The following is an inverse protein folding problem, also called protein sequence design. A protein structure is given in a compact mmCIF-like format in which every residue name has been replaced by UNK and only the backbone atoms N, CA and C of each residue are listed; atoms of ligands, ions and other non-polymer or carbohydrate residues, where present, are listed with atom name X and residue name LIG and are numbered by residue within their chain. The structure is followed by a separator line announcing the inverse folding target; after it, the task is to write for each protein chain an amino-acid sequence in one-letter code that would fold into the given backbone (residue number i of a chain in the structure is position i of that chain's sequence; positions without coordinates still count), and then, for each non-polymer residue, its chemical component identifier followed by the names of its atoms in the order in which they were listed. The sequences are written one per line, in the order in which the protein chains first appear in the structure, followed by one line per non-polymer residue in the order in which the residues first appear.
data_IF_134973553669
#
_entry.id   IF_134973553669
#
_cell.length_a   1.000
_cell.length_b   1.000
_cell.length_c   1.000
_cell.angle_alpha   90.00
_cell.angle_beta   90.00
_cell.angle_gamma   90.00
#
_symmetry.space_group_name_H-M   'P 1'
#
loop_
_entity.id
_entity.type
_entity.pdbx_description
1 polymer ?
#
# COMPACT_ATOMS: atom_id res chain seq x y z
N UNK A 1 29.20 -33.61 -47.91
CA UNK A 1 29.62 -32.88 -47.06
C UNK A 1 27.81 -32.41 -46.23
N UNK A 2 27.72 -33.30 -45.33
CA UNK A 2 26.34 -33.28 -44.16
C UNK A 2 26.44 -32.29 -43.22
N UNK A 3 26.39 -30.71 -43.39
CA UNK A 3 25.97 -30.00 -42.36
C UNK A 3 25.17 -30.41 -41.38
N UNK A 4 25.72 -30.57 -39.99
CA UNK A 4 24.92 -30.57 -39.11
C UNK A 4 24.58 -29.59 -37.83
N UNK A 5 23.73 -29.07 -38.00
CA UNK A 5 22.87 -27.59 -37.35
C UNK A 5 22.76 -28.37 -35.85
N UNK A 6 23.68 -28.00 -34.84
CA UNK A 6 23.48 -28.57 -33.22
C UNK A 6 22.81 -27.32 -32.59
N UNK A 7 21.53 -27.64 -32.45
CA UNK A 7 21.32 -26.52 -31.67
C UNK A 7 20.87 -26.80 -30.06
N UNK A 8 21.63 -26.74 -29.47
CA UNK A 8 21.54 -26.64 -27.82
C UNK A 8 21.33 -25.62 -27.19
N UNK A 9 19.67 -26.18 -26.55
CA UNK A 9 19.16 -25.16 -25.41
C UNK A 9 20.21 -24.68 -24.47
N UNK A 10 21.50 -23.25 -24.28
CA UNK A 10 22.17 -23.17 -23.19
C UNK A 10 21.66 -23.51 -22.34
N UNK A 11 21.90 -24.14 -21.12
CA UNK A 11 21.23 -23.92 -20.12
C UNK A 11 22.35 -22.91 -19.32
N UNK A 12 21.72 -22.05 -18.73
CA UNK A 12 22.23 -20.55 -17.50
C UNK A 12 22.75 -21.52 -16.83
N UNK A 13 24.21 -21.04 -16.43
CA UNK A 13 24.64 -21.81 -15.36
C UNK A 13 24.40 -21.55 -14.18
N UNK A 14 24.30 -22.59 -13.50
CA UNK A 14 23.71 -23.82 -12.32
C UNK A 14 24.04 -22.14 -11.01
N UNK A 15 25.39 -21.47 -10.81
CA UNK A 15 25.29 -20.38 -10.48
C UNK A 15 25.04 -19.26 -10.21
N UNK A 16 24.24 -19.08 -11.36
CA UNK A 16 23.62 -17.89 -12.21
C UNK A 16 22.31 -17.79 -11.54
N UNK A 17 21.52 -19.02 -11.59
CA UNK A 17 20.46 -19.44 -11.00
C UNK A 17 20.06 -19.78 -9.61
N UNK A 18 21.19 -20.09 -9.03
CA UNK A 18 21.09 -19.60 -7.28
C UNK A 18 21.20 -18.22 -7.07
N UNK A 19 22.35 -17.62 -7.69
CA UNK A 19 22.12 -15.99 -7.26
C UNK A 19 20.86 -15.46 -7.58
N UNK A 20 19.44 -15.83 -8.96
CA UNK A 20 18.85 -15.12 -9.17
C UNK A 20 17.77 -15.81 -7.67
N UNK A 21 18.10 -16.54 -7.36
CA UNK A 21 17.01 -17.70 -6.26
C UNK A 21 17.54 -16.65 -4.34
N UNK A 22 18.52 -16.35 -4.58
CA UNK A 22 18.99 -15.54 -3.15
C UNK A 22 18.61 -14.13 -3.83
N UNK A 23 18.41 -13.54 -4.77
CA UNK A 23 18.04 -12.28 -4.87
C UNK A 23 16.24 -12.05 -5.20
N UNK A 24 15.77 -13.15 -5.35
CA UNK A 24 14.07 -13.07 -5.65
C UNK A 24 13.94 -13.37 -4.10
N UNK A 25 14.75 -14.00 -3.07
CA UNK A 25 14.37 -13.82 -1.86
C UNK A 25 14.64 -12.36 -1.08
N UNK A 26 15.82 -11.36 -0.87
CA UNK A 26 15.90 -10.26 -0.84
C UNK A 26 14.72 -9.37 -1.11
N UNK A 27 14.61 -9.33 -2.29
CA UNK A 27 13.32 -8.71 -2.51
C UNK A 27 12.08 -9.19 -2.31
N UNK A 28 11.82 -10.36 -1.78
CA UNK A 28 10.58 -10.35 -1.22
C UNK A 28 10.42 -10.18 0.11
N UNK A 29 11.62 -9.94 1.13
CA UNK A 29 11.64 -9.56 2.36
C UNK A 29 11.94 -8.02 2.49
N UNK A 30 12.44 -7.18 1.30
CA UNK A 30 12.08 -5.54 0.97
C UNK A 30 10.68 -5.62 1.43
N UNK A 31 10.18 -6.64 0.19
CA UNK A 31 8.43 -5.76 -0.07
C UNK A 31 7.30 -6.05 1.10
N UNK A 32 7.79 -7.33 1.75
CA UNK A 32 7.60 -7.52 3.27
C UNK A 32 7.58 -6.13 4.55
N UNK A 33 9.27 -5.55 4.58
CA UNK A 33 9.22 -4.77 5.24
C UNK A 33 8.47 -3.48 4.94
N UNK A 34 8.34 -2.98 3.36
CA UNK A 34 7.73 -2.29 3.18
C UNK A 34 6.45 -2.03 3.38
N UNK A 35 5.72 -3.72 3.14
CA UNK A 35 4.36 -3.32 3.53
C UNK A 35 3.78 -3.77 5.20
N UNK A 36 4.80 -3.87 6.17
CA UNK A 36 4.71 -3.56 8.00
C UNK A 36 4.76 -2.33 7.75
N UNK A 37 6.10 -1.41 7.55
CA UNK A 37 6.03 0.00 7.71
C UNK A 37 5.12 1.27 6.83
N UNK A 38 4.06 0.46 5.97
CA UNK A 38 2.80 1.05 5.33
C UNK A 38 2.06 1.05 5.99
N UNK A 39 1.65 -0.38 6.89
CA UNK A 39 0.48 -0.81 7.78
C UNK A 39 0.57 -0.06 8.60
N UNK A 40 1.74 -0.06 9.52
CA UNK A 40 2.12 0.58 10.68
C UNK A 40 2.14 2.44 10.46
N UNK A 41 2.23 3.15 9.50
CA UNK A 41 2.01 4.35 9.13
C UNK A 41 0.32 4.56 9.09
N UNK A 42 -0.17 3.62 8.50
CA UNK A 42 -1.57 4.07 8.09
C UNK A 42 -2.21 3.87 9.87
N UNK A 43 -2.14 2.87 10.73
CA UNK A 43 -2.08 3.01 12.50
C UNK A 43 -2.01 4.03 12.91
N UNK A 44 -1.14 4.37 12.98
CA UNK A 44 -0.17 6.11 13.30
C UNK A 44 -1.43 7.01 12.26
N UNK A 45 -1.49 7.43 11.70
CA UNK A 45 -2.41 8.49 10.96
C UNK A 45 -3.91 8.09 11.15
N UNK A 46 -4.31 7.14 11.40
CA UNK A 46 -5.90 6.48 12.08
C UNK A 46 -5.58 7.17 13.73
N UNK A 47 -4.50 6.66 14.42
CA UNK A 47 -4.73 7.54 15.78
C UNK A 47 -4.63 8.86 16.17
N UNK A 48 -3.76 9.23 14.97
CA UNK A 48 -3.22 10.92 14.87
C UNK A 48 -4.81 11.87 14.78
N UNK A 49 -5.49 11.04 14.22
CA UNK A 49 -6.69 11.42 14.05
C UNK A 49 -8.08 10.95 13.74
N UNK A 50 -8.38 9.65 15.07
CA UNK A 50 -9.02 9.60 15.53
C UNK A 50 -10.75 10.42 16.49
N UNK A 51 -9.96 11.39 16.97
CA UNK A 51 -10.81 12.68 17.71
C UNK A 51 -11.27 13.48 16.49
N UNK A 52 -10.85 13.78 15.58
CA UNK A 52 -11.25 14.76 14.56
C UNK A 52 -12.14 14.10 13.51
N UNK A 53 -12.26 12.49 13.20
CA UNK A 53 -12.92 12.14 12.35
C UNK A 53 -14.31 12.61 12.36
N UNK A 54 -15.24 13.01 13.32
CA UNK A 54 -16.04 13.63 12.63
C UNK A 54 -16.25 15.01 12.54
N UNK A 55 -15.09 15.63 12.25
CA UNK A 55 -14.56 16.63 11.26
C UNK A 55 -14.21 16.78 10.04
N UNK A 56 -13.33 15.35 10.10
CA UNK A 56 -12.65 15.12 9.08
C UNK A 56 -13.56 14.34 8.83
N UNK A 57 -14.43 14.59 7.87
CA UNK A 57 -15.43 12.92 7.20
C UNK A 57 -15.20 12.18 7.74
N UNK A 58 -15.95 10.94 8.14
CA UNK A 58 -15.49 9.85 8.89
C UNK A 58 -14.99 9.15 7.96
N UNK A 59 -15.16 9.42 6.93
CA UNK A 59 -14.18 8.37 5.93
C UNK A 59 -12.71 8.57 6.10
N UNK A 60 -12.33 9.68 5.81
CA UNK A 60 -10.86 10.04 5.79
C UNK A 60 -10.56 9.83 7.13
N UNK A 61 -10.99 10.14 8.22
CA UNK A 61 -10.18 10.32 9.89
C UNK A 61 -10.13 9.00 10.11
N UNK A 62 -11.34 8.20 9.91
CA UNK A 62 -11.31 6.56 10.58
C UNK A 62 -11.43 5.75 9.05
N UNK A 63 -12.30 5.39 8.59
CA UNK A 63 -12.56 4.06 7.58
C UNK A 63 -11.51 3.85 6.63
N UNK A 64 -10.84 5.18 5.98
CA UNK A 64 -9.93 4.56 5.08
C UNK A 64 -8.74 4.25 5.81
N UNK A 65 -8.18 4.87 6.90
CA UNK A 65 -6.87 3.94 7.51
C UNK A 65 -7.32 2.61 8.28
N UNK A 66 -8.32 2.57 8.81
CA UNK A 66 -8.78 1.07 9.10
C UNK A 66 -8.77 -0.07 7.79
N UNK A 67 -9.45 0.41 6.66
CA UNK A 67 -9.24 -0.41 5.75
C UNK A 67 -7.98 -0.84 4.95
N UNK A 68 -7.02 0.68 4.94
CA UNK A 68 -5.20 0.72 4.92
C UNK A 68 -4.73 -0.65 5.78
N UNK A 69 -4.74 -0.81 7.17
CA UNK A 69 -4.24 -1.07 8.35
C UNK A 69 -4.77 -2.61 7.80
N UNK A 70 -5.64 -3.34 7.55
CA UNK A 70 -6.89 -4.30 7.58
C UNK A 70 -6.11 -5.01 6.12
N UNK A 71 -6.25 -4.73 5.62
CA UNK A 71 -5.56 -5.05 4.14
C UNK A 71 -4.44 -5.05 4.01
N UNK A 72 -3.39 -4.33 4.72
CA UNK A 72 -1.69 -4.20 5.09
C UNK A 72 -0.91 -5.66 5.94
N UNK A 73 -2.43 -5.40 6.82
CA UNK A 73 -2.03 -6.65 8.03
C UNK A 73 -2.42 -7.71 7.33
N UNK A 74 -3.43 -7.92 6.80
CA UNK A 74 -3.47 -9.08 5.99
C UNK A 74 -2.21 -9.45 4.78
N UNK A 75 -1.53 -8.99 4.09
CA UNK A 75 -0.64 -8.90 2.96
C UNK A 75 0.37 -9.23 3.63
N UNK A 76 0.81 -8.58 4.89
CA UNK A 76 2.08 -8.89 5.85
C UNK A 76 2.28 -10.54 6.36
N UNK A 77 0.49 -10.56 6.73
CA UNK A 77 0.71 -12.18 6.99
C UNK A 77 0.87 -12.84 5.70
N UNK A 78 0.48 -12.81 4.79
CA UNK A 78 0.29 -13.61 3.73
C UNK A 78 1.83 -13.75 3.35
N UNK A 79 2.54 -12.70 3.22
CA UNK A 79 3.84 -12.65 2.58
C UNK A 79 4.34 -13.34 3.42
N UNK A 80 4.61 -13.59 4.84
CA UNK A 80 5.45 -14.49 6.03
C UNK A 80 4.85 -15.72 5.72
N UNK A 81 3.73 -16.16 5.55
CA UNK A 81 3.49 -17.57 4.84
C UNK A 81 4.07 -17.55 3.42
N UNK A 82 3.81 -16.81 2.55
CA UNK A 82 4.63 -17.42 1.39
C UNK A 82 6.54 -17.67 1.87
N UNK A 83 6.44 -16.74 2.73
CA UNK A 83 8.16 -16.63 2.84
C UNK A 83 8.86 -18.06 3.08
N UNK A 84 7.97 -18.79 4.36
CA UNK A 84 8.05 -19.65 4.98
C UNK A 84 7.66 -20.81 4.07
N UNK A 85 7.36 -21.40 3.33
CA UNK A 85 6.98 -22.16 2.21
C UNK A 85 8.12 -22.11 1.31
N UNK A 86 8.29 -20.79 0.59
CA UNK A 86 9.51 -20.57 -0.49
C UNK A 86 10.53 -21.14 -0.11
N UNK A 87 11.00 -21.12 1.56
CA UNK A 87 12.11 -21.63 2.42
C UNK A 87 12.36 -22.71 2.42
N UNK A 88 10.97 -23.69 2.60
CA UNK A 88 10.81 -25.31 2.68
C UNK A 88 10.77 -25.59 1.55
N UNK A 89 10.18 -24.55 0.11
CA UNK A 89 10.35 -25.34 -1.00
C UNK A 89 11.75 -25.53 -1.46
N UNK A 90 12.90 -24.87 -1.00
CA UNK A 90 14.02 -24.58 -1.36
C UNK A 90 15.04 -25.94 -0.65
N UNK A 91 14.81 -25.89 0.36
CA UNK A 91 15.43 -26.60 1.39
C UNK A 91 15.35 -28.26 1.23
N UNK A 92 14.26 -28.48 0.91
CA UNK A 92 13.58 -29.88 0.52
C UNK A 92 13.37 -30.43 -1.10
N UNK A 93 14.28 -31.24 -1.17
CA UNK A 93 14.31 -31.60 -3.07
C UNK A 93 13.14 -32.87 -3.29
N UNK A 94 12.62 -33.55 -2.36
CA UNK A 94 12.08 -34.63 -2.20
C UNK A 94 10.18 -33.86 -2.12
N UNK A 95 10.48 -32.62 -1.39
CA UNK A 95 8.34 -32.50 -0.98
C UNK A 95 8.11 -31.62 -2.00
N UNK A 96 8.43 -31.35 -3.68
CA UNK A 96 8.32 -30.42 -4.00
C UNK A 96 7.11 -30.07 -4.38
N UNK A 97 6.29 -30.76 -4.86
CA UNK A 97 5.12 -30.63 -5.16
C UNK A 97 4.10 -30.18 -4.44
N UNK A 98 3.88 -30.24 -3.09
CA UNK A 98 2.78 -29.83 -2.47
C UNK A 98 2.83 -28.80 -1.43
N UNK A 99 4.38 -27.82 -1.23
CA UNK A 99 4.82 -27.10 -0.63
C UNK A 99 4.88 -25.65 -1.62
N UNK A 100 5.02 -26.28 -2.88
CA UNK A 100 4.91 -25.32 -4.34
C UNK A 100 3.68 -24.90 -4.50
N UNK A 101 2.62 -26.16 -4.63
CA UNK A 101 1.19 -25.62 -4.39
C UNK A 101 0.90 -25.16 -3.75
N UNK A 102 0.83 -24.72 -2.15
CA UNK A 102 0.40 -24.25 -1.04
C UNK A 102 1.29 -22.87 -1.88
N UNK A 103 2.47 -22.60 -1.44
CA UNK A 103 3.02 -21.49 -1.97
C UNK A 103 2.16 -20.94 -3.51
N UNK A 104 2.30 -21.30 -4.22
CA UNK A 104 1.41 -20.83 -5.64
C UNK A 104 -0.30 -20.23 -5.11
N UNK A 105 -0.58 -21.12 -4.43
CA UNK A 105 -1.79 -20.37 -3.81
C UNK A 105 -1.82 -19.26 -2.72
N UNK A 106 -0.97 -18.90 -1.77
CA UNK A 106 -0.86 -17.95 -1.41
C UNK A 106 -0.21 -16.75 -2.17
N UNK A 107 0.50 -16.69 -3.31
CA UNK A 107 1.08 -15.59 -3.93
C UNK A 107 0.06 -15.26 -4.65
N UNK A 108 -0.91 -16.38 -5.04
CA UNK A 108 -2.33 -15.42 -5.77
C UNK A 108 -3.64 -15.05 -4.86
N UNK A 109 -3.30 -15.64 -3.99
CA UNK A 109 -4.60 -14.46 -2.23
C UNK A 109 -3.62 -13.48 -2.47
N UNK A 110 -2.09 -13.16 -2.13
CA UNK A 110 -1.95 -11.89 -2.48
C UNK A 110 -1.84 -10.66 -3.35
N UNK A 111 -1.66 -11.29 -4.46
CA UNK A 111 -1.91 -10.48 -5.96
C UNK A 111 -3.65 -10.26 -5.61
N UNK A 112 -5.08 -11.31 -5.50
CA UNK A 112 -5.79 -10.61 -5.41
C UNK A 112 -6.48 -9.56 -4.31
N UNK A 113 -5.34 -10.05 -3.04
CA UNK A 113 -5.49 -8.53 -2.26
C UNK A 113 -5.19 -7.47 -2.73
N UNK A 114 -3.77 -7.63 -3.15
CA UNK A 114 -3.75 -6.20 -3.84
C UNK A 114 -4.36 -5.20 -4.92
N UNK A 115 -4.90 -6.42 -5.34
CA UNK A 115 -6.00 -5.55 -6.47
C UNK A 115 -7.44 -4.84 -6.03
N UNK A 116 -7.94 -5.44 -4.38
CA UNK A 116 -8.55 -4.88 -3.72
C UNK A 116 -7.74 -3.13 -2.87
N UNK A 117 -6.55 -3.41 -2.87
CA UNK A 117 -6.32 -1.79 -2.55
C UNK A 117 -6.30 -1.08 -3.23
N UNK A 118 -5.68 -1.21 -4.86
CA UNK A 118 -6.08 -0.48 -6.21
C UNK A 118 -7.54 0.05 -5.87
N UNK A 119 -8.59 -0.79 -5.57
CA UNK A 119 -9.77 -0.12 -5.69
C UNK A 119 -10.34 0.72 -4.89
N UNK A 120 -9.33 -0.11 -3.40
CA UNK A 120 -10.08 1.19 -2.82
C UNK A 120 -9.04 3.07 -2.53
N UNK A 121 -7.86 2.78 -3.32
CA UNK A 121 -7.43 3.95 -3.75
C UNK A 121 -7.80 4.93 -4.98
N UNK A 122 -8.49 3.96 -5.69
CA UNK A 122 -9.36 4.74 -6.93
C UNK A 122 -10.91 5.46 -5.73
N UNK A 123 -11.19 4.62 -5.44
CA UNK A 123 -12.53 5.17 -5.13
C UNK A 123 -12.09 6.32 -3.89
N UNK A 124 -11.26 6.01 -3.04
CA UNK A 124 -10.84 7.26 -2.05
C UNK A 124 -10.08 8.63 -3.31
N UNK A 125 -9.43 8.57 -4.15
CA UNK A 125 -9.07 9.43 -4.92
C UNK A 125 -10.36 10.44 -5.52
N UNK A 126 -11.30 9.78 -5.78
CA UNK A 126 -12.69 10.20 -6.63
C UNK A 126 -13.36 10.99 -5.29
N UNK A 127 -13.72 10.70 -4.01
CA UNK A 127 -14.20 10.89 -3.64
C UNK A 127 -13.49 12.33 -2.34
N UNK A 128 -12.13 12.44 -2.68
CA UNK A 128 -11.61 13.70 -2.09
C UNK A 128 -11.90 14.96 -2.50
N UNK A 129 -12.50 15.09 -3.72
CA UNK A 129 -12.79 16.43 -4.13
C UNK A 129 -13.88 17.11 -3.52
N UNK A 130 -15.25 16.74 -3.31
CA UNK A 130 -16.29 17.29 -2.85
C UNK A 130 -16.06 17.32 -1.31
N UNK A 131 -15.18 16.91 -0.41
CA UNK A 131 -15.14 16.84 0.89
C UNK A 131 -14.17 17.62 1.22
N UNK A 132 -13.14 18.43 0.51
CA UNK A 132 -12.48 19.40 0.57
C UNK A 132 -13.36 20.94 0.75
N UNK A 133 -14.27 20.66 -0.36
CA UNK A 133 -15.14 21.50 0.56
C UNK A 133 -16.58 21.67 1.09
N UNK A 134 -16.81 20.31 1.49
CA UNK A 134 -17.30 20.16 2.93
C UNK A 134 -17.20 20.65 4.02
N UNK A 135 -15.45 20.68 4.15
CA UNK A 135 -15.03 20.51 5.34
C UNK A 135 -15.06 22.46 5.56
N UNK A 136 -14.82 22.89 4.18
CA UNK A 136 -14.81 24.75 4.90
C UNK A 136 -16.08 25.21 4.82
N UNK A 137 -17.37 24.41 4.59
CA UNK A 137 -18.35 24.82 4.73
C UNK A 137 -19.04 24.38 6.30
N UNK A 138 -18.59 23.29 6.26
CA UNK A 138 -19.42 22.45 7.90
C UNK A 138 -18.49 23.07 9.14
N UNK A 139 -17.31 23.57 8.60
CA UNK A 139 -16.64 24.80 9.56
C UNK A 139 -16.91 26.00 9.97
N UNK A 140 -17.71 26.72 9.12
CA UNK A 140 -18.00 28.11 8.76
C UNK A 140 -19.64 28.01 9.18
N UNK A 141 -19.96 27.26 9.46
CA UNK A 141 -21.47 26.63 9.69
C UNK A 141 -21.16 26.34 11.28
N UNK A 142 -19.97 25.46 12.03
CA UNK A 142 -19.99 25.55 13.08
C UNK A 142 -19.46 26.79 13.87
N UNK A 143 -18.88 27.96 12.89
CA UNK A 143 -18.33 28.88 13.43
C UNK A 143 -19.29 30.02 13.65
N UNK A 144 -20.02 30.25 12.90
CA UNK A 144 -21.42 30.84 12.69
C UNK A 144 -22.63 30.32 13.90
N UNK A 145 -22.88 29.17 14.48
CA UNK A 145 -23.46 28.15 14.99
C UNK A 145 -22.09 28.39 16.99
N UNK A 146 -21.57 29.07 16.90
CA UNK A 146 -20.58 28.68 18.31
C UNK A 146 -21.40 28.83 19.34
N UNK A 147 -22.68 29.75 19.46
CA UNK A 147 -23.21 29.64 20.85
C UNK A 147 -23.88 28.60 21.40
N UNK A 148 -24.38 27.68 20.14
CA UNK A 148 -24.70 26.06 20.64
C UNK A 148 -23.61 24.88 20.59
N UNK A 149 -23.69 24.47 22.36
CA UNK A 149 -22.84 23.51 22.73
C UNK A 149 -22.56 22.28 21.86
N UNK A 150 -22.61 21.69 20.97
CA UNK A 150 -22.15 21.42 19.69
C UNK A 150 -21.16 21.88 18.91
N UNK A 151 -21.81 22.82 18.37
CA UNK A 151 -20.80 23.56 17.54
C UNK A 151 -19.37 24.15 18.16
N UNK A 152 -19.76 24.58 19.57
CA UNK A 152 -18.54 24.92 20.66
C UNK A 152 -17.92 23.90 20.73
N UNK A 153 -18.29 22.85 21.54
CA UNK A 153 -17.40 21.35 21.46
C UNK A 153 -16.60 20.93 20.79
N UNK A 154 -16.89 21.17 19.30
CA UNK A 154 -16.47 20.31 18.58
C UNK A 154 -15.39 21.60 18.07
N UNK A 155 -15.71 22.93 17.84
CA UNK A 155 -14.46 23.83 17.12
C UNK A 155 -13.69 23.78 18.41
N UNK A 156 -13.87 24.26 19.61
CA UNK A 156 -12.86 23.92 20.45
C UNK A 156 -11.99 22.72 20.71
N UNK A 157 -12.86 21.84 20.48
CA UNK A 157 -11.58 20.45 20.44
C UNK A 157 -10.92 20.47 19.40
N UNK A 158 -11.25 20.73 18.18
CA UNK A 158 -10.51 20.62 17.20
C UNK A 158 -8.90 22.18 16.92
N UNK A 159 -9.76 23.31 17.76
CA UNK A 159 -8.48 24.47 17.68
C UNK A 159 -7.46 23.79 18.59
N UNK A 160 -8.30 23.22 19.39
CA UNK A 160 -7.19 22.68 21.00
C UNK A 160 -6.26 21.79 20.17
N UNK A 161 -6.50 20.62 19.32
CA UNK A 161 -6.07 19.56 19.52
C UNK A 161 -4.68 20.02 17.94
N UNK A 162 -5.40 20.71 17.26
CA UNK A 162 -4.46 20.88 15.82
C UNK A 162 -4.00 21.86 16.05
N UNK A 163 -3.84 22.55 17.16
CA UNK A 163 -3.17 24.31 17.95
C UNK A 163 -3.53 24.85 16.41
N UNK A 164 -4.64 25.33 15.83
CA UNK A 164 -5.10 26.28 15.04
C UNK A 164 -6.14 27.24 15.67
N UNK A 165 -6.48 28.65 15.45
CA UNK A 165 -7.53 29.27 15.20
C UNK A 165 -8.27 29.83 13.99
N UNK A 166 -9.69 29.57 13.84
CA UNK A 166 -10.66 29.78 13.00
C UNK A 166 -10.07 29.18 11.47
N UNK A 167 -10.93 29.32 10.58
CA UNK A 167 -10.75 28.37 9.31
C UNK A 167 -9.38 28.65 8.56
N UNK A 168 -9.08 30.05 8.12
CA UNK A 168 -8.26 30.38 7.65
C UNK A 168 -7.16 31.02 8.51
N UNK A 169 -8.00 31.48 9.50
CA UNK A 169 -6.98 32.42 10.93
C UNK A 169 -7.64 33.02 11.61
N UNK A 170 -7.27 33.44 12.52
CA UNK A 170 -7.98 33.79 13.51
C UNK A 170 -8.59 34.77 13.46
N UNK A 171 -8.66 35.73 12.65
CA UNK A 171 -9.63 36.85 11.90
C UNK A 171 -10.98 36.47 11.81
N UNK A 172 -11.06 35.25 11.72
CA UNK A 172 -12.66 34.60 11.51
C UNK A 172 -13.85 34.33 12.24
N UNK A 173 -12.71 35.24 13.75
CA UNK A 173 -13.56 34.94 15.03
C UNK A 173 -14.53 36.91 14.61
N UNK A 174 -13.62 37.55 13.95
CA UNK A 174 -14.20 38.76 14.24
C UNK A 174 -15.14 38.81 12.93
N UNK A 175 -15.13 38.22 11.89
CA UNK A 175 -16.04 37.89 11.22
C UNK A 175 -17.36 37.28 11.29
N UNK A 176 -18.60 38.13 11.15
CA UNK A 176 -19.97 37.70 11.32
C UNK A 176 -21.04 37.96 12.72
N UNK A 177 -21.78 36.97 13.24
CA UNK A 177 -22.72 36.98 13.73
C UNK A 177 -21.73 37.16 15.18
N UNK A 178 -21.13 36.05 15.27
CA UNK A 178 -20.45 35.66 16.49
C UNK A 178 -18.94 36.82 16.85
N UNK A 179 -19.45 38.53 16.50
CA UNK A 179 -18.35 39.07 16.34
C UNK A 179 -18.34 39.44 18.15
N UNK A 180 -17.03 38.42 18.48
CA UNK A 180 -16.57 38.93 19.92
C UNK A 180 -15.46 40.25 19.61
N UNK A 181 -15.51 40.87 20.98
CA UNK A 181 -15.05 41.98 21.20
C UNK A 181 -13.48 42.29 21.00
N UNK A 182 -12.88 41.37 19.79
CA UNK A 182 -10.93 40.75 19.78
C UNK A 182 -11.30 39.89 20.92
N UNK A 183 -11.77 39.08 21.48
CA UNK A 183 -11.87 38.15 22.51
C UNK A 183 -11.61 36.70 21.18
N UNK A 184 -10.96 35.73 21.11
CA UNK A 184 -10.65 34.58 21.27
C UNK A 184 -11.49 33.75 22.20
N UNK A 185 -12.05 32.35 21.72
CA UNK A 185 -12.25 30.96 22.43
C UNK A 185 -11.12 30.49 23.06
N UNK A 186 -11.02 30.13 24.63
CA UNK A 186 -9.70 29.36 24.78
C UNK A 186 -9.28 29.05 24.25
N UNK A 187 -9.99 27.90 23.40
CA UNK A 187 -9.18 27.06 22.15
C UNK A 187 -8.31 27.39 21.08
N UNK A 188 -8.47 28.78 20.85
CA UNK A 188 -7.75 29.64 20.43
C UNK A 188 -6.10 29.90 21.09
N UNK A 189 -6.26 29.83 22.12
CA UNK A 189 -5.33 30.35 23.07
C UNK A 189 -4.23 29.69 23.10
N UNK A 190 -2.85 29.56 23.61
CA UNK A 190 -1.75 29.03 23.92
C UNK A 190 -1.84 28.53 25.18
N UNK A 191 -2.38 29.54 25.98
CA UNK A 191 -2.09 29.37 27.33
C UNK A 191 -3.77 29.04 27.73
N UNK A 192 -4.32 27.43 28.22
CA UNK A 192 -5.59 27.72 28.33
C UNK A 192 -6.33 27.89 29.56
N UNK A 193 -5.60 28.43 30.74
CA UNK A 193 -6.13 29.21 31.38
C UNK A 193 -6.47 30.30 31.29
N UNK A 194 -6.48 31.30 30.70
CA UNK A 194 -6.97 32.82 30.35
C UNK A 194 -7.42 33.11 28.84
N UNK A 195 -8.85 33.39 28.63
CA UNK A 195 -9.58 33.75 27.18
C UNK A 195 -8.52 35.22 27.19
N UNK A 196 -7.72 34.76 25.73
CA UNK A 196 -6.64 35.46 24.76
C UNK A 196 -7.53 36.67 23.82
N UNK A 197 -6.68 38.03 24.08
CA UNK A 197 -7.25 39.05 23.25
C UNK A 197 -6.45 39.50 22.38
N UNK A 198 -7.05 39.62 21.24
CA UNK A 198 -6.52 40.56 20.01
C UNK A 198 -6.56 42.00 20.40
N UNK A 199 -5.24 42.27 20.16
CA UNK A 199 -5.34 44.28 20.26
C UNK A 199 -4.63 44.81 19.21
N UNK A 200 -5.39 44.97 18.37
CA UNK A 200 -4.85 45.84 16.78
C UNK A 200 -3.78 46.89 17.07
N UNK A 201 -3.70 47.90 18.52
CA UNK A 201 -3.03 48.79 18.84
C UNK A 201 -1.11 48.65 19.20
N UNK A 202 -1.38 46.86 19.98
CA UNK A 202 -0.64 46.58 20.32
C UNK A 202 0.76 45.74 19.23
N UNK A 203 2.01 45.59 20.29
CA UNK A 203 2.91 45.08 19.35
C UNK A 203 2.74 43.89 18.40
N UNK A 204 2.59 43.66 17.42
CA UNK A 204 2.33 42.20 16.82
C UNK A 204 2.81 40.72 16.92
N UNK A 205 4.08 40.93 17.92
CA UNK A 205 4.91 40.08 18.41
C UNK A 205 4.23 39.57 19.95
N UNK A 206 3.52 40.08 20.28
CA UNK A 206 3.41 39.83 21.98
C UNK A 206 1.74 39.43 21.48
N UNK A 207 1.37 39.52 20.34
CA UNK A 207 -0.49 38.56 19.79
C UNK A 207 -0.05 37.45 19.50
N UNK A 208 1.42 36.94 18.69
CA UNK A 208 1.86 35.56 18.20
C UNK A 208 2.19 34.68 19.46
N UNK A 209 2.38 35.24 20.90
CA UNK A 209 2.46 34.49 21.66
C UNK A 209 1.22 33.85 22.38
N UNK A 210 0.04 34.34 22.08
CA UNK A 210 -0.57 34.63 23.08
C UNK A 210 -1.75 33.40 22.24
N UNK A 211 -1.82 33.11 20.49
CA UNK A 211 -2.72 32.30 20.54
C UNK A 211 -2.36 31.66 18.86
N UNK A 212 -2.78 31.13 18.74
CA UNK A 212 -2.55 30.29 17.27
C UNK A 212 -2.74 31.03 16.12
N UNK A 213 -2.10 31.63 15.40
CA UNK A 213 -2.01 32.46 14.10
C UNK A 213 -3.03 31.87 12.66
N UNK A 214 -2.66 30.54 12.97
CA UNK A 214 -2.78 29.49 11.72
C UNK A 214 -3.70 29.04 11.62
N UNK A 215 -4.83 29.01 10.72
CA UNK A 215 -6.10 28.60 10.42
C UNK A 215 -6.31 27.35 10.37
N UNK A 216 -6.99 26.53 10.77
CA UNK A 216 -7.66 25.12 10.67
C UNK A 216 -7.77 24.28 9.04
N UNK A 217 -7.95 25.13 8.41
CA UNK A 217 -7.87 24.77 6.99
C UNK A 217 -6.35 23.87 6.55
N UNK A 218 -5.48 25.30 7.27
CA UNK A 218 -3.88 24.59 6.64
C UNK A 218 -3.75 23.16 7.42
N UNK A 219 -3.95 22.63 8.64
CA UNK A 219 -3.86 21.44 8.91
C UNK A 219 -4.71 20.37 8.50
N UNK A 220 -5.77 20.70 8.50
CA UNK A 220 -6.69 20.40 7.62
C UNK A 220 -6.26 19.61 5.84
N UNK A 221 -5.40 20.69 5.24
CA UNK A 221 -4.21 20.55 4.48
C UNK A 221 -3.85 19.39 4.23
N UNK A 222 -2.72 19.07 5.53
CA UNK A 222 -1.40 19.05 5.53
C UNK A 222 -2.05 17.66 5.91
N UNK A 223 -2.98 17.65 6.71
CA UNK A 223 -3.57 15.96 7.09
C UNK A 223 -3.88 15.20 5.84
N UNK A 224 -4.52 16.02 5.18
CA UNK A 224 -4.96 15.57 3.83
C UNK A 224 -4.47 14.83 2.76
N UNK A 225 -2.78 16.00 2.71
CA UNK A 225 -1.73 15.54 1.87
C UNK A 225 -0.67 14.23 2.47
N UNK A 226 -0.99 14.45 3.89
CA UNK A 226 -0.46 12.77 4.26
C UNK A 226 -1.19 11.88 3.94
N UNK A 227 -2.38 11.38 4.02
CA UNK A 227 -3.30 10.68 3.40
C UNK A 227 -3.02 10.54 2.13
N UNK A 228 -2.89 11.49 1.25
CA UNK A 228 -2.87 11.30 -0.25
C UNK A 228 -1.24 10.63 -0.20
N UNK A 229 -0.56 10.82 -0.10
CA UNK A 229 0.90 10.36 0.37
C UNK A 229 1.16 8.91 0.52
N UNK A 230 0.53 8.33 1.36
CA UNK A 230 -0.12 6.89 1.73
C UNK A 230 -0.69 6.10 0.85
N UNK A 231 -1.72 6.83 0.05
CA UNK A 231 -2.67 6.03 -1.01
C UNK A 231 -1.31 6.02 -2.00
N UNK A 232 -0.48 6.94 -2.56
CA UNK A 232 0.25 6.80 -3.68
C UNK A 232 1.53 5.74 -2.73
N UNK A 233 1.63 5.97 -2.13
CA UNK A 233 2.78 4.86 -1.52
C UNK A 233 2.22 3.13 -1.62
N UNK A 234 0.86 3.04 -1.00
CA UNK A 234 -0.20 1.88 -1.30
C UNK A 234 -0.26 1.04 -2.71
N UNK A 235 -0.15 2.40 -3.80
CA UNK A 235 -0.23 1.92 -5.08
C UNK A 235 0.95 1.49 -5.80
N UNK A 236 2.38 2.51 -5.10
CA UNK A 236 3.61 1.91 -6.12
C UNK A 236 4.03 0.47 -5.21
N UNK A 237 3.29 -0.08 -4.35
CA UNK A 237 3.68 -1.18 -3.15
C UNK A 237 3.01 -2.51 -3.67
N UNK A 238 1.80 -2.08 -4.42
CA UNK A 238 0.89 -2.61 -4.99
C UNK A 238 1.60 -3.04 -6.51
N UNK A 239 1.49 -2.36 -7.00
CA UNK A 239 3.07 -2.18 -8.37
C UNK A 239 3.81 -3.79 -8.55
N UNK A 240 4.77 -2.84 -7.31
CA UNK A 240 6.02 -3.70 -6.84
C UNK A 240 5.69 -5.19 -6.80
N UNK A 241 4.54 -5.47 -5.72
CA UNK A 241 4.47 -6.67 -5.64
C UNK A 241 4.06 -7.80 -6.76
N UNK A 242 3.00 -7.23 -7.69
CA UNK A 242 2.66 -7.35 -8.57
C UNK A 242 3.74 -8.36 -9.34
N UNK A 243 4.36 -6.82 -10.29
CA UNK A 243 5.68 -7.47 -10.73
C UNK A 243 6.59 -8.04 -10.49
N UNK A 244 6.41 -8.23 -8.59
CA UNK A 244 7.47 -9.22 -8.20
C UNK A 244 6.95 -10.55 -8.11
N UNK A 245 5.82 -10.72 -8.36
CA UNK A 245 5.26 -12.38 -8.32
C UNK A 245 5.04 -12.88 -9.76
N UNK A 246 4.78 -12.25 -10.68
CA UNK A 246 5.19 -12.37 -12.25
C UNK A 246 6.74 -12.79 -12.83
N UNK A 247 7.58 -11.71 -11.46
CA UNK A 247 8.76 -12.19 -11.76
C UNK A 247 9.45 -13.58 -11.27
N UNK A 248 9.06 -14.09 -10.15
CA UNK A 248 9.09 -15.04 -9.06
C UNK A 248 8.22 -15.92 -9.25
N UNK A 249 7.50 -16.37 -10.49
CA UNK A 249 6.54 -17.40 -11.32
C UNK A 249 7.48 -17.32 -12.41
N UNK A 250 8.04 -16.48 -13.24
CA UNK A 250 8.64 -16.67 -14.39
C UNK A 250 10.46 -17.70 -13.90
N UNK A 251 10.74 -17.56 -12.72
CA UNK A 251 12.08 -17.69 -12.28
C UNK A 251 11.78 -19.61 -11.69
N UNK A 252 10.22 -20.01 -11.48
CA UNK A 252 9.88 -20.95 -10.66
C UNK A 252 9.73 -22.04 -11.94
N UNK A 253 9.12 -21.46 -13.14
CA UNK A 253 8.50 -21.98 -14.28
C UNK A 253 9.81 -22.60 -15.29
N UNK A 254 11.18 -21.66 -14.99
CA UNK A 254 12.23 -21.85 -15.56
C UNK A 254 13.47 -22.76 -14.47
N UNK A 255 13.00 -23.09 -13.38
CA UNK A 255 13.77 -23.76 -12.48
C UNK A 255 12.79 -25.39 -13.18
N UNK A 256 11.21 -25.73 -13.23
CA UNK A 256 10.75 -26.70 -13.39
C UNK A 256 11.15 -27.43 -14.78
N UNK A 257 11.60 -26.61 -15.54
CA UNK A 257 12.28 -26.77 -16.97
C UNK A 257 13.98 -28.05 -17.17
N UNK A 258 14.41 -27.77 -16.03
CA UNK A 258 15.75 -28.15 -15.53
C UNK A 258 15.55 -29.50 -15.34
N UNK A 259 15.89 -30.66 -16.27
CA UNK A 259 16.12 -31.68 -16.01
C UNK A 259 17.13 -32.45 -15.09
N UNK A 260 16.83 -33.16 -14.02
CA UNK A 260 17.64 -33.46 -12.81
C UNK A 260 18.49 -34.62 -12.87
N UNK A 261 18.03 -35.09 -14.25
CA UNK A 261 19.05 -36.19 -15.01
C UNK A 261 20.42 -36.08 -15.68
N UNK A 262 21.37 -34.85 -15.46
CA UNK A 262 22.06 -34.60 -16.07
C UNK A 262 22.66 -34.57 -17.74
N UNK A 263 21.25 -35.18 -18.08
CA UNK A 263 21.21 -35.47 -19.56
C UNK A 263 21.18 -34.48 -20.28
N UNK A 264 22.29 -33.46 -21.15
CA UNK A 264 21.88 -32.01 -22.14
C UNK A 264 20.99 -32.57 -23.08
N UNK A 265 19.78 -32.23 -23.41
CA UNK A 265 18.83 -32.69 -24.90
C UNK A 265 19.14 -31.60 -25.80
N UNK A 266 20.47 -32.10 -26.15
CA UNK A 266 21.01 -31.38 -27.67
C UNK A 266 20.23 -32.24 -28.82
N UNK A 267 19.24 -31.49 -29.35
CA UNK A 267 18.74 -31.97 -30.61
C UNK A 267 19.58 -31.83 -32.03
N UNK A 268 19.70 -33.17 -32.49
CA UNK A 268 20.50 -32.93 -33.53
C UNK A 268 19.11 -33.02 -34.78
N UNK A 269 19.51 -31.86 -35.21
CA UNK A 269 18.27 -32.09 -36.74
C UNK A 269 19.07 -32.08 -37.89
N UNK A 270 18.77 -32.99 -38.47
CA UNK A 270 19.43 -33.42 -39.89
C UNK A 270 18.09 -32.89 -41.21
N UNK A 271 18.63 -32.01 -41.80
CA UNK A 271 18.11 -31.05 -43.07
C UNK A 271 17.14 -31.72 -43.70
N UNK A 272 17.35 -33.23 -43.67
CA UNK A 272 16.31 -34.26 -44.60
C UNK A 272 14.77 -34.04 -43.88
N UNK A 273 14.83 -33.94 -42.37
CA UNK A 273 13.30 -34.45 -41.42
C UNK A 273 12.61 -32.95 -41.70
N UNK A 274 13.13 -31.78 -42.16
CA UNK A 274 11.99 -30.67 -42.06
C UNK A 274 10.95 -31.13 -43.50
N UNK A 275 10.12 -31.39 -43.50
CA UNK A 275 8.64 -31.35 -43.93
C UNK A 275 7.77 -30.86 -43.05
N UNK A 276 7.19 -29.55 -43.71
CA UNK A 276 6.33 -29.23 -42.90
C UNK A 276 5.00 -28.94 -43.17
N UNK A 277 4.67 -29.77 -42.24
CA UNK A 277 3.00 -30.92 -42.20
C UNK A 277 2.38 -30.44 -41.23
N UNK A 278 1.40 -29.74 -41.48
CA UNK A 278 0.24 -29.57 -40.46
C UNK A 278 0.37 -30.71 -38.94
N UNK A 279 0.34 -30.01 -37.96
CA UNK A 279 0.13 -30.98 -36.69
C UNK A 279 -0.90 -31.62 -36.75
N UNK A 280 -0.91 -32.92 -36.23
CA UNK A 280 -1.78 -33.78 -35.80
C UNK A 280 -1.69 -34.50 -34.64
N UNK A 281 -2.24 -34.05 -33.11
CA UNK A 281 -1.91 -34.17 -31.79
C UNK A 281 -2.45 -35.86 -31.75
N UNK A 282 -1.58 -36.91 -31.45
CA UNK A 282 -1.65 -38.05 -31.15
C UNK A 282 -1.78 -38.39 -29.25
N UNK A 283 -2.50 -39.15 -29.47
CA UNK A 283 -3.14 -39.47 -27.73
C UNK A 283 -2.45 -41.12 -27.44
N UNK A 284 -2.25 -40.74 -26.23
CA UNK A 284 -1.56 -42.04 -25.14
C UNK A 284 -2.16 -43.53 -25.18
N UNK A 285 -0.93 -44.81 -25.73
CA UNK A 285 -1.43 -46.18 -25.29
C UNK A 285 0.35 -46.42 -25.08
N UNK A 286 0.38 -46.76 -23.89
CA UNK A 286 0.76 -48.33 -23.23
C UNK A 286 1.85 -49.02 -24.00
N UNK A 287 3.56 -49.18 -23.40
CA UNK A 287 4.09 -49.56 -23.76
C UNK A 287 4.24 -51.40 -22.66
N UNK A 288 3.82 -52.24 -23.21
CA UNK A 288 4.38 -53.68 -22.18
C UNK A 288 6.07 -53.87 -22.69
N UNK A 289 6.49 -53.97 -21.63
CA UNK A 289 8.02 -54.48 -21.52
C UNK A 289 7.97 -56.40 -21.65
N UNK A 290 8.90 -56.38 -22.65
CA UNK A 290 9.38 -58.42 -22.90
C UNK A 290 11.18 -58.41 -21.90
N UNK A 291 11.05 -59.70 -21.34
CA UNK A 291 11.82 -60.69 -21.85
C UNK A 291 13.29 -60.49 -21.30
N UNK A 292 14.01 -61.70 -20.27
CA UNK A 292 14.87 -62.44 -20.36
C UNK A 292 14.53 -63.50 -18.96
N UNK A 293 15.04 -64.95 -19.45
CA UNK A 293 15.66 -65.49 -19.42
C UNK A 293 16.91 -65.81 -18.63
N UNK A 294 16.74 -66.64 -16.89
CA UNK A 294 17.23 -68.11 -17.04
C UNK A 294 16.33 -68.49 -15.75
#
# INVERSE_FOLDING_TARGET
MVYLIKMCIIPIRVETFLQLIDVSLVIMLVILSIEVVHGARSIVLMLENLDIAALFSYVYGAIIPSIFAVIDGTLAMLGIISLSYKVKYLRQQHLKSKEMTVYLRVIIASVICSLLIGLACATSVIVQKPIHGSFEASFLKALKNYSNPQSKAVLDHVQKEHSCCGLKDYKDWFNGKNKTNYMLPGSCCKNVEVPCSFHPDKNASFDFYAFWPTGCLNKYKKALSEYMKLIYQALVVMCCQIMYSIFDRLIQSSMDQIPTNGVHQCYIISKNQIRFGRAKRKRASTTQTPENEN
#
